data_IF_497905732395
#
_entry.id   IF_497905732395
#
_cell.length_a   1.000
_cell.length_b   1.000
_cell.length_c   1.000
_cell.angle_alpha   90.00
_cell.angle_beta   90.00
_cell.angle_gamma   90.00
#
_symmetry.space_group_name_H-M   'P 1'
#
loop_
_entity.id
_entity.type
_entity.pdbx_description
1 polymer ?
#
# COMPACT_ATOMS: atom_id res chain seq x y z
N UNK A 1 3.95 3.31 34.74
CA UNK A 1 2.56 3.50 35.16
C UNK A 1 1.61 4.30 34.79
N UNK A 2 0.85 4.31 33.38
CA UNK A 2 0.20 5.18 32.83
C UNK A 2 -0.78 6.13 33.91
N UNK A 3 -0.53 7.48 33.98
CA UNK A 3 -1.79 8.49 34.49
C UNK A 3 -2.82 8.22 33.85
N UNK A 4 -3.84 7.73 34.69
CA UNK A 4 -5.31 7.43 34.71
C UNK A 4 -5.40 9.12 33.77
N UNK A 5 -5.86 9.54 32.60
CA UNK A 5 -6.13 10.79 31.91
C UNK A 5 -7.46 10.96 32.62
N UNK A 6 -8.09 12.08 33.06
CA UNK A 6 -9.49 12.24 33.13
C UNK A 6 -10.02 11.90 31.76
N UNK A 7 -11.88 11.52 31.68
CA UNK A 7 -12.61 10.86 30.78
C UNK A 7 -12.74 12.11 29.65
N UNK A 8 -13.05 13.10 30.01
CA UNK A 8 -12.87 14.40 29.26
C UNK A 8 -11.09 13.91 28.13
N UNK A 9 -10.39 14.25 28.36
CA UNK A 9 -8.78 14.21 28.53
C UNK A 9 -8.64 13.09 27.44
N UNK A 10 -9.03 11.50 27.92
CA UNK A 10 -9.17 10.84 27.21
C UNK A 10 -10.10 10.79 25.95
N UNK A 11 -11.34 11.59 25.90
CA UNK A 11 -11.80 11.95 24.70
C UNK A 11 -11.22 12.29 23.42
N UNK A 12 -10.98 14.07 24.41
CA UNK A 12 -9.77 14.62 23.36
C UNK A 12 -8.72 13.67 22.68
N UNK A 13 -7.93 13.52 23.07
CA UNK A 13 -7.06 12.00 22.87
C UNK A 13 -7.51 11.50 21.72
N UNK A 14 -8.80 10.51 22.20
CA UNK A 14 -9.12 9.83 20.70
C UNK A 14 -9.40 10.41 19.86
N UNK A 15 -10.21 11.64 20.02
CA UNK A 15 -10.20 12.75 18.57
C UNK A 15 -9.14 13.41 18.01
N UNK A 16 -8.51 13.70 18.29
CA UNK A 16 -6.94 14.24 18.03
C UNK A 16 -6.14 13.03 17.38
N UNK A 17 -6.02 11.68 17.72
CA UNK A 17 -5.37 10.44 17.52
C UNK A 17 -6.12 9.77 16.07
N UNK A 18 -7.58 10.25 15.82
CA UNK A 18 -8.80 10.15 14.45
C UNK A 18 -7.72 11.29 13.86
N UNK A 19 -7.48 12.21 14.17
CA UNK A 19 -6.62 13.47 12.69
C UNK A 19 -7.62 14.53 13.01
N UNK A 20 -8.08 14.71 14.21
CA UNK A 20 -9.42 15.86 14.07
C UNK A 20 -8.26 16.88 14.92
N UNK A 21 -8.73 17.96 14.27
CA UNK A 21 -7.92 19.47 14.95
C UNK A 21 -7.75 19.45 16.24
N UNK A 22 -7.17 20.66 16.96
CA UNK A 22 -6.92 20.59 18.44
C UNK A 22 -8.14 21.79 18.54
N UNK A 23 -8.54 22.53 17.50
CA UNK A 23 -9.81 23.74 17.62
C UNK A 23 -10.90 23.02 17.21
N UNK A 24 -11.65 22.32 16.86
CA UNK A 24 -12.53 20.77 16.36
C UNK A 24 -12.99 20.37 17.90
N UNK A 25 -11.65 19.70 18.20
CA UNK A 25 -11.61 18.74 19.32
C UNK A 25 -12.21 19.31 20.78
N UNK A 26 -11.39 20.76 21.03
CA UNK A 26 -11.57 21.82 21.97
C UNK A 26 -13.35 22.19 22.16
N UNK A 27 -14.13 22.20 21.05
CA UNK A 27 -15.12 22.74 20.61
C UNK A 27 -16.05 21.29 20.71
N UNK A 28 -15.96 20.18 20.62
CA UNK A 28 -16.59 18.72 20.49
C UNK A 28 -17.65 18.80 22.07
N UNK A 29 -18.92 18.27 21.69
CA UNK A 29 -19.84 18.64 22.82
C UNK A 29 -19.19 17.31 24.20
N UNK A 30 -18.55 16.40 23.91
CA UNK A 30 -17.98 15.78 25.12
C UNK A 30 -16.75 15.78 25.36
N UNK A 31 -16.15 17.11 25.00
CA UNK A 31 -14.89 17.95 25.33
C UNK A 31 -15.49 19.29 26.48
N UNK A 32 -15.60 20.00 25.30
CA UNK A 32 -16.26 21.25 25.88
C UNK A 32 -15.34 22.21 26.89
N UNK A 33 -13.98 22.13 26.14
CA UNK A 33 -12.96 22.88 26.96
C UNK A 33 -12.54 24.15 26.39
N UNK A 34 -11.87 25.37 26.60
CA UNK A 34 -10.62 26.53 26.28
C UNK A 34 -9.68 26.00 25.25
N UNK A 35 -9.57 26.47 24.46
CA UNK A 35 -8.61 26.17 23.77
C UNK A 35 -7.27 26.59 24.07
N UNK A 36 -7.09 27.21 25.16
CA UNK A 36 -5.88 27.01 25.92
C UNK A 36 -5.89 26.23 26.90
N UNK A 37 -6.98 25.75 27.23
CA UNK A 37 -6.96 24.40 28.28
C UNK A 37 -6.78 23.21 27.00
N UNK A 38 -7.30 22.74 25.97
CA UNK A 38 -6.82 21.91 24.81
C UNK A 38 -4.96 21.98 24.86
N UNK A 39 -4.88 23.45 24.58
CA UNK A 39 -3.15 23.78 24.02
C UNK A 39 -2.04 23.13 25.44
N UNK A 40 -2.73 23.45 26.09
CA UNK A 40 -2.14 22.69 27.69
C UNK A 40 -2.07 21.48 27.54
N UNK A 41 -3.08 20.56 27.69
CA UNK A 41 -3.19 18.69 27.44
C UNK A 41 -2.41 18.38 26.73
N UNK A 42 -2.18 19.09 25.20
CA UNK A 42 -1.72 19.21 23.69
C UNK A 42 0.17 18.85 24.41
N UNK A 43 0.42 19.57 25.31
CA UNK A 43 1.90 19.64 25.87
C UNK A 43 2.22 18.93 27.33
N UNK A 44 0.99 17.91 27.57
CA UNK A 44 1.35 17.31 29.14
C UNK A 44 1.94 16.04 28.37
N UNK A 45 2.92 15.61 28.42
CA UNK A 45 3.55 14.31 28.57
C UNK A 45 2.40 13.06 28.48
N UNK A 46 1.93 12.74 29.40
CA UNK A 46 0.96 11.58 29.69
C UNK A 46 -0.01 11.77 28.50
N UNK A 47 -0.50 13.37 27.83
CA UNK A 47 -1.40 13.21 26.98
C UNK A 47 -0.80 12.49 25.52
N UNK A 48 0.14 13.01 25.47
CA UNK A 48 0.91 13.05 24.09
C UNK A 48 1.16 11.01 24.23
N UNK A 49 2.03 10.62 25.49
CA UNK A 49 1.82 8.97 25.36
C UNK A 49 0.78 8.52 24.95
N UNK A 50 -0.46 8.89 25.61
CA UNK A 50 -1.88 8.22 25.07
C UNK A 50 -2.06 8.06 24.14
N UNK A 51 -1.82 9.56 23.42
CA UNK A 51 -2.19 9.91 21.52
C UNK A 51 -1.84 9.36 20.85
N UNK A 52 -0.28 9.07 21.06
CA UNK A 52 0.40 8.32 20.50
C UNK A 52 0.19 6.49 20.43
N UNK A 53 -0.09 5.90 21.76
CA UNK A 53 -0.28 4.67 22.13
C UNK A 53 -1.41 4.78 20.76
N UNK A 54 -2.99 5.51 20.95
CA UNK A 54 -4.12 5.53 20.28
C UNK A 54 -3.57 5.38 18.55
N UNK A 55 -2.36 6.09 18.34
CA UNK A 55 -2.48 6.32 16.99
C UNK A 55 -1.73 4.95 16.61
N UNK A 56 -0.74 4.44 17.33
CA UNK A 56 -0.07 2.96 17.28
C UNK A 56 -1.46 1.78 17.13
N UNK A 57 -2.43 2.01 18.15
CA UNK A 57 -3.50 0.81 18.25
C UNK A 57 -4.13 1.01 16.99
N UNK A 58 -4.66 2.42 16.51
CA UNK A 58 -5.13 2.32 14.97
C UNK A 58 -4.22 2.14 14.19
N UNK A 59 -3.20 2.39 14.06
CA UNK A 59 -2.10 2.26 12.65
C UNK A 59 -1.72 0.51 12.55
N UNK A 60 -1.89 -0.20 14.10
CA UNK A 60 -1.78 -1.46 13.74
C UNK A 60 -3.27 -2.36 13.47
N UNK A 61 -4.33 -1.68 13.74
CA UNK A 61 -5.71 -2.05 13.23
C UNK A 61 -5.81 -2.28 11.68
N UNK A 62 -5.83 -0.91 11.47
CA UNK A 62 -5.74 -0.74 10.02
C UNK A 62 -4.83 -1.42 9.21
N UNK A 63 -3.49 -1.92 9.35
CA UNK A 63 -2.45 -2.53 8.93
C UNK A 63 -3.05 -3.90 9.11
N UNK A 64 -3.38 -4.69 10.12
CA UNK A 64 -4.15 -6.04 10.29
C UNK A 64 -4.98 -5.93 9.08
N UNK A 65 -6.02 -5.07 8.89
CA UNK A 65 -7.02 -4.85 8.47
C UNK A 65 -6.64 -5.31 6.90
N UNK A 66 -5.61 -4.21 6.14
CA UNK A 66 -5.37 -4.16 5.14
C UNK A 66 -4.39 -5.37 4.72
N UNK A 67 -3.60 -6.11 5.68
CA UNK A 67 -3.08 -7.50 4.83
C UNK A 67 -3.92 -8.31 5.17
N UNK A 68 -4.87 -8.64 6.33
CA UNK A 68 -6.31 -9.77 6.24
C UNK A 68 -6.77 -9.39 4.91
N UNK A 69 -7.13 -8.37 4.02
CA UNK A 69 -7.78 -7.80 2.89
C UNK A 69 -7.01 -7.49 1.79
N UNK A 70 -5.52 -8.30 2.03
CA UNK A 70 -4.33 -8.41 0.61
C UNK A 70 -4.71 -10.21 0.68
N UNK A 71 -4.87 -11.01 1.97
CA UNK A 71 -4.56 -12.31 1.77
C UNK A 71 -5.91 -13.06 1.20
N UNK A 72 -6.88 -11.98 1.55
CA UNK A 72 -8.20 -12.80 0.56
C UNK A 72 -8.48 -12.14 -0.58
N UNK A 73 -7.81 -10.85 -0.77
CA UNK A 73 -8.18 -10.42 -2.60
C UNK A 73 -7.49 -11.41 -2.94
N UNK A 74 -6.19 -12.02 -3.02
CA UNK A 74 -5.27 -12.50 -3.35
C UNK A 74 -5.51 -14.01 -3.62
N UNK A 75 -6.65 -14.80 -2.40
CA UNK A 75 -7.02 -16.02 -2.13
C UNK A 75 -8.20 -15.78 -3.07
N UNK A 76 -9.36 -14.86 -3.47
CA UNK A 76 -9.80 -14.63 -4.89
C UNK A 76 -9.44 -14.82 -6.01
N UNK A 77 -8.36 -14.68 -6.47
CA UNK A 77 -7.28 -14.25 -7.31
C UNK A 77 -7.16 -15.68 -7.79
N UNK A 78 -6.52 -16.49 -6.66
CA UNK A 78 -6.01 -17.76 -6.76
C UNK A 78 -6.74 -18.88 -6.87
N UNK A 79 -8.34 -18.44 -6.47
CA UNK A 79 -9.55 -19.50 -6.68
C UNK A 79 -10.09 -19.17 -7.97
N UNK A 80 -10.04 -18.42 -8.51
CA UNK A 80 -10.27 -17.35 -9.90
C UNK A 80 -9.59 -18.59 -11.04
N UNK A 81 -8.49 -18.22 -10.71
CA UNK A 81 -7.23 -19.29 -11.52
C UNK A 81 -7.28 -20.41 -11.65
N UNK A 82 -7.62 -21.12 -10.37
CA UNK A 82 -7.94 -22.61 -10.08
C UNK A 82 -9.20 -23.01 -11.04
N UNK A 83 -10.37 -21.93 -11.01
CA UNK A 83 -11.28 -22.62 -11.51
C UNK A 83 -12.33 -23.00 -10.56
N UNK A 84 -12.14 -22.54 -9.05
CA UNK A 84 -12.93 -22.99 -7.66
C UNK A 84 -13.78 -22.00 -7.27
N UNK A 85 -14.36 -21.50 -8.52
CA UNK A 85 -15.19 -19.71 -8.33
C UNK A 85 -16.78 -20.80 -8.10
N UNK A 86 -17.62 -19.79 -7.33
CA UNK A 86 -18.89 -19.34 -7.41
C UNK A 86 -19.53 -19.82 -8.97
N UNK A 87 -20.66 -20.88 -8.74
CA UNK A 87 -21.10 -21.29 -9.93
C UNK A 87 -21.87 -20.06 -11.10
N UNK A 88 -21.95 -18.72 -10.21
CA UNK A 88 -22.74 -17.39 -10.97
C UNK A 88 -21.29 -16.88 -11.51
N UNK A 89 -21.14 -16.89 -13.02
CA UNK A 89 -19.90 -15.93 -13.32
C UNK A 89 -20.69 -14.70 -13.23
N UNK A 90 -21.11 -13.78 -13.39
CA UNK A 90 -21.00 -12.77 -13.23
C UNK A 90 -20.57 -12.14 -11.49
N UNK A 91 -21.13 -12.97 -10.84
CA UNK A 91 -20.39 -12.82 -9.08
C UNK A 91 -19.09 -13.23 -9.12
N UNK A 92 -19.16 -13.92 -10.00
CA UNK A 92 -17.05 -14.60 -9.89
C UNK A 92 -16.31 -13.37 -10.82
N UNK A 93 -16.92 -12.67 -11.97
CA UNK A 93 -16.01 -11.57 -12.41
C UNK A 93 -16.41 -10.62 -11.14
N UNK A 94 -17.59 -10.16 -10.84
CA UNK A 94 -17.23 -9.16 -9.77
C UNK A 94 -16.57 -9.17 -8.88
N UNK A 95 -16.01 -10.21 -8.11
CA UNK A 95 -15.15 -10.33 -7.01
C UNK A 95 -13.76 -10.16 -7.28
N UNK A 96 -13.76 -10.65 -8.88
CA UNK A 96 -12.26 -10.91 -9.47
C UNK A 96 -11.87 -9.39 -9.44
N UNK A 97 -12.65 -8.66 -10.15
CA UNK A 97 -12.75 -7.26 -10.49
C UNK A 97 -12.33 -6.33 -9.19
N UNK A 98 -12.81 -6.42 -8.19
CA UNK A 98 -13.09 -5.85 -6.80
C UNK A 98 -11.62 -6.38 -5.86
N UNK A 99 -11.19 -7.72 -6.12
CA UNK A 99 -9.90 -8.32 -5.76
C UNK A 99 -9.34 -7.41 -6.66
N UNK A 100 -8.86 -7.09 -7.53
CA UNK A 100 -7.65 -6.80 -8.72
C UNK A 100 -7.83 -5.67 -7.94
N UNK A 101 -9.19 -4.59 -7.93
CA UNK A 101 -9.07 -3.37 -7.74
C UNK A 101 -8.43 -3.11 -6.59
N UNK A 102 -8.66 -3.83 -5.19
CA UNK A 102 -7.85 -3.66 -3.89
C UNK A 102 -6.36 -4.08 -3.91
N UNK A 103 -5.93 -4.71 -4.63
CA UNK A 103 -4.65 -5.12 -4.85
C UNK A 103 -4.29 -4.09 -5.69
N UNK A 104 -4.53 -4.06 -6.23
CA UNK A 104 -3.61 -2.18 -7.14
C UNK A 104 -3.51 -1.23 -6.55
N UNK A 105 -4.85 -0.54 -5.77
CA UNK A 105 -4.60 0.29 -4.94
C UNK A 105 -3.17 0.22 -3.70
N UNK A 106 -3.69 -0.93 -3.17
CA UNK A 106 -2.63 -1.34 -2.04
C UNK A 106 -0.86 -1.26 -2.51
N UNK A 107 -0.93 -1.02 -4.34
CA UNK A 107 0.56 -0.95 -5.12
C UNK A 107 1.32 -1.88 -4.40
N UNK A 108 1.15 -3.38 -4.20
CA UNK A 108 1.96 -4.37 -4.15
C UNK A 108 2.33 -4.62 -5.53
N UNK A 109 3.56 -4.25 -5.49
CA UNK A 109 4.95 -3.85 -6.42
C UNK A 109 4.32 -3.99 -7.87
N UNK A 110 4.06 -3.83 -9.07
CA UNK A 110 3.43 -4.34 -9.94
C UNK A 110 4.00 -5.46 -10.34
N UNK A 111 3.06 -6.56 -10.60
CA UNK A 111 3.66 -7.86 -11.02
C UNK A 111 4.49 -7.58 -12.33
N UNK A 112 5.71 -8.30 -12.07
CA UNK A 112 6.78 -8.21 -13.24
C UNK A 112 6.05 -8.43 -14.45
N UNK A 113 6.34 -7.71 -15.55
CA UNK A 113 5.47 -7.61 -16.89
C UNK A 113 5.65 -8.49 -17.83
N UNK A 114 4.65 -9.84 -17.69
CA UNK A 114 4.87 -10.83 -18.32
C UNK A 114 5.80 -10.45 -19.50
N UNK A 115 6.75 -11.13 -19.55
CA UNK A 115 7.88 -11.41 -20.55
C UNK A 115 6.90 -11.85 -21.93
N UNK A 116 6.41 -10.91 -22.69
CA UNK A 116 5.86 -11.52 -23.52
C UNK A 116 6.89 -11.90 -24.91
N UNK A 117 7.02 -12.90 -25.47
CA UNK A 117 7.71 -13.68 -26.15
C UNK A 117 8.52 -13.02 -27.25
N UNK A 118 9.46 -12.07 -27.21
CA UNK A 118 10.16 -10.86 -28.29
C UNK A 118 10.24 -12.09 -29.39
N UNK A 119 9.20 -11.79 -30.61
CA UNK A 119 9.47 -12.39 -31.84
C UNK A 119 10.65 -11.29 -32.26
N UNK A 120 11.97 -11.31 -32.12
CA UNK A 120 12.93 -10.94 -33.13
C UNK A 120 14.67 -11.58 -32.09
N UNK A 121 14.65 -12.50 -32.00
CA UNK A 121 16.22 -12.53 -31.93
C UNK A 121 16.72 -12.94 -32.85
N UNK A 122 16.57 -12.67 -34.14
CA UNK A 122 18.17 -13.11 -35.08
C UNK A 122 18.13 -11.98 -35.68
N UNK A 123 19.06 -11.07 -35.14
CA UNK A 123 20.15 -10.27 -36.16
C UNK A 123 21.16 -9.57 -35.43
N UNK A 124 21.81 -10.40 -35.47
CA UNK A 124 23.50 -9.65 -35.15
C UNK A 124 23.52 -8.67 -36.31
N UNK A 125 23.55 -8.21 -35.69
CA UNK A 125 24.61 -6.51 -36.11
C UNK A 125 26.16 -6.74 -36.42
N UNK A 126 26.34 -7.53 -37.38
CA UNK A 126 27.72 -7.93 -37.68
C UNK A 126 28.77 -6.63 -37.32
N UNK A 127 29.74 -6.26 -36.46
CA UNK A 127 30.40 -5.17 -36.44
C UNK A 127 31.69 -4.67 -37.80
N UNK A 128 31.72 -3.53 -37.42
CA UNK A 128 32.13 -2.99 -38.87
C UNK A 128 33.70 -3.40 -39.28
N UNK A 129 34.60 -4.20 -38.31
CA UNK A 129 35.38 -5.26 -38.19
C UNK A 129 35.74 -6.34 -38.38
N UNK A 130 34.52 -6.94 -38.73
CA UNK A 130 34.02 -8.41 -39.23
C UNK A 130 33.53 -8.23 -40.44
N UNK A 131 33.00 -6.82 -41.49
CA UNK A 131 32.98 -6.76 -42.76
C UNK A 131 34.40 -6.68 -43.51
N UNK A 132 35.26 -5.79 -42.90
CA UNK A 132 36.82 -5.72 -42.49
C UNK A 132 37.91 -6.96 -42.97
N UNK A 133 37.38 -7.98 -42.48
CA UNK A 133 38.39 -9.13 -42.43
C UNK A 133 37.04 -10.01 -43.63
N UNK A 134 36.81 -9.60 -44.42
CA UNK A 134 35.69 -10.26 -45.51
C UNK A 134 36.41 -9.58 -46.76
N UNK A 135 36.98 -8.55 -46.52
CA UNK A 135 37.26 -7.62 -47.48
C UNK A 135 39.11 -7.35 -47.88
N UNK A 136 39.63 -8.58 -47.32
CA UNK A 136 41.42 -8.77 -47.90
C UNK A 136 41.43 -9.29 -48.91
N UNK A 137 42.11 -9.20 -50.37
CA UNK A 137 42.17 -9.52 -51.44
C UNK A 137 43.09 -11.13 -51.25
N UNK A 138 42.58 -12.03 -51.25
CA UNK A 138 43.31 -13.12 -51.42
C UNK A 138 44.28 -12.76 -52.61
N UNK A 139 45.81 -12.52 -52.00
CA UNK A 139 46.72 -12.83 -52.86
C UNK A 139 46.97 -13.83 -53.94
N UNK A 140 46.51 -13.53 -54.95
CA UNK A 140 46.53 -14.73 -56.16
C UNK A 140 47.92 -15.44 -56.36
N UNK A 141 48.34 -16.58 -55.65
CA UNK A 141 49.42 -17.19 -56.30
C UNK A 141 49.36 -17.68 -57.23
N UNK A 142 49.60 -17.68 -58.56
CA UNK A 142 50.07 -18.00 -59.67
C UNK A 142 51.02 -17.29 -60.46
#
# INVERSE_FOLDING_TARGET
MAKKLAPKQERAAQLIAAGISQISTANHPDVDVSKQTMNRWCHEESFQERVDVLVSEAGQDTKDILEGGQKKAAKVIVDTIDGNMDPESKIAKLRFDAAKYVLDMLKVKKLPAATKPSRQANRRNLTDAEMDEMMEPLDSDE
#
